data_IF_035022657969
#
_entry.id   IF_035022657969
#
_cell.length_a   1.000
_cell.length_b   1.000
_cell.length_c   1.000
_cell.angle_alpha   90.00
_cell.angle_beta   90.00
_cell.angle_gamma   90.00
#
_symmetry.space_group_name_H-M   'P 1'
#
loop_
_entity.id
_entity.type
_entity.pdbx_description
1 polymer ?
#
# COMPACT_ATOMS: atom_id res chain seq x y z
N UNK A 1 3.01 31.72 36.82
CA UNK A 1 2.97 31.82 36.11
C UNK A 1 2.47 30.91 35.25
N UNK A 2 1.84 30.48 34.56
CA UNK A 2 1.53 28.96 34.15
C UNK A 2 2.10 29.19 32.71
N UNK A 3 2.90 28.16 32.13
CA UNK A 3 3.26 28.03 30.90
C UNK A 3 2.92 26.63 30.65
N UNK A 4 1.64 26.86 30.12
CA UNK A 4 0.75 25.70 29.14
C UNK A 4 2.01 25.33 27.86
N UNK A 5 2.00 23.44 27.70
CA UNK A 5 2.44 23.13 26.72
C UNK A 5 2.46 23.83 25.00
N UNK A 6 2.42 24.82 24.77
CA UNK A 6 2.85 24.80 23.36
C UNK A 6 4.03 24.20 22.94
N UNK A 7 4.38 22.83 22.46
CA UNK A 7 5.18 21.97 22.41
C UNK A 7 4.71 22.25 20.89
N UNK A 8 5.54 23.31 20.27
CA UNK A 8 6.37 23.43 19.14
C UNK A 8 6.88 21.88 18.52
N UNK A 9 6.03 21.43 17.46
CA UNK A 9 6.24 19.77 17.21
C UNK A 9 7.85 19.80 16.50
N UNK A 10 8.48 18.59 17.75
CA UNK A 10 10.20 18.47 17.42
C UNK A 10 10.34 17.86 16.14
N UNK A 11 11.50 18.03 15.56
CA UNK A 11 11.88 17.82 13.84
C UNK A 11 11.51 15.77 14.27
N UNK A 12 11.77 15.37 14.96
CA UNK A 12 10.60 14.27 14.98
C UNK A 12 9.31 13.91 14.87
N UNK A 13 9.04 14.76 15.27
CA UNK A 13 7.51 14.62 15.22
C UNK A 13 7.25 14.90 14.06
N UNK A 14 7.38 15.69 13.10
CA UNK A 14 7.15 16.19 11.89
C UNK A 14 7.66 14.97 11.02
N UNK A 15 8.93 14.33 11.32
CA UNK A 15 9.49 13.04 10.30
C UNK A 15 8.40 12.08 10.84
N UNK A 16 7.94 11.38 11.61
CA UNK A 16 6.54 10.45 12.26
C UNK A 16 5.90 10.92 11.01
N UNK A 17 5.20 11.89 11.26
CA UNK A 17 3.86 12.46 10.19
C UNK A 17 4.01 12.44 9.35
N UNK A 18 5.25 12.36 8.35
CA UNK A 18 5.39 12.35 7.26
C UNK A 18 5.71 11.04 6.99
N UNK A 19 6.00 10.14 7.33
CA UNK A 19 6.34 8.80 7.42
C UNK A 19 5.02 8.13 7.31
N UNK A 20 3.77 8.26 8.47
CA UNK A 20 2.70 8.03 8.78
C UNK A 20 1.90 8.52 7.42
N UNK A 21 1.76 9.29 6.87
CA UNK A 21 0.99 9.95 5.51
C UNK A 21 1.00 9.41 4.05
N UNK A 22 2.76 9.31 4.50
CA UNK A 22 3.14 8.26 3.04
C UNK A 22 2.72 7.11 3.43
N UNK A 23 2.80 5.72 3.99
CA UNK A 23 1.88 5.04 4.02
C UNK A 23 0.58 4.83 4.00
N UNK A 24 -0.26 6.04 4.56
CA UNK A 24 -1.55 6.20 4.41
C UNK A 24 -2.12 6.40 3.24
N UNK A 25 -1.20 7.09 2.45
CA UNK A 25 -1.59 7.88 1.03
C UNK A 25 -1.36 6.54 -0.13
N UNK A 26 -0.21 6.03 0.49
CA UNK A 26 0.28 4.34 -0.05
C UNK A 26 -1.11 3.17 0.13
N UNK A 27 -1.59 3.03 1.01
CA UNK A 27 -2.75 2.18 1.25
C UNK A 27 -3.71 2.44 1.06
N UNK A 28 -4.17 3.99 0.30
CA UNK A 28 -5.26 4.24 -0.24
C UNK A 28 -5.43 4.25 -1.71
N UNK A 29 -4.41 5.11 -2.48
CA UNK A 29 -3.95 4.76 -3.64
C UNK A 29 -3.71 3.73 -4.47
N UNK A 30 -2.75 3.06 -3.45
CA UNK A 30 -2.68 1.95 -4.58
C UNK A 30 -3.98 1.02 -4.53
N UNK A 31 -4.04 1.22 -3.48
CA UNK A 31 -5.61 0.11 -2.99
C UNK A 31 -6.93 0.50 -4.08
N UNK A 32 -7.36 1.79 -4.23
CA UNK A 32 -7.76 2.03 -5.37
C UNK A 32 -7.29 2.43 -6.55
N UNK A 33 -6.22 2.38 -7.29
CA UNK A 33 -5.73 2.13 -8.42
C UNK A 33 -5.53 0.88 -8.48
N UNK A 34 -5.57 -0.38 -7.79
CA UNK A 34 -5.54 -1.72 -7.88
C UNK A 34 -7.02 -2.16 -8.62
N UNK A 35 -7.65 -1.62 -7.62
CA UNK A 35 -9.39 -2.06 -7.73
C UNK A 35 -9.64 -1.55 -8.90
N UNK A 36 -9.43 -0.58 -9.62
CA UNK A 36 -9.73 0.60 -10.77
C UNK A 36 -9.53 -0.63 -12.18
N UNK A 37 -8.68 -1.11 -12.06
CA UNK A 37 -7.29 -1.69 -12.98
C UNK A 37 -8.34 -3.21 -12.69
N UNK A 38 -8.21 -3.66 -11.89
CA UNK A 38 -8.85 -5.21 -12.06
C UNK A 38 -10.30 -5.13 -12.30
N UNK A 39 -11.26 -3.78 -11.92
CA UNK A 39 -12.55 -3.51 -12.33
C UNK A 39 -11.99 -3.89 -14.17
N UNK A 40 -11.52 -2.74 -14.67
CA UNK A 40 -11.04 -2.49 -16.12
C UNK A 40 -10.65 -3.70 -16.65
N UNK A 41 -9.79 -4.93 -16.41
CA UNK A 41 -9.27 -6.08 -16.22
C UNK A 41 -10.16 -7.04 -16.91
N UNK A 42 -11.66 -6.97 -16.20
CA UNK A 42 -12.42 -7.94 -16.08
C UNK A 42 -14.02 -7.68 -17.04
N UNK A 43 -13.88 -6.19 -17.04
CA UNK A 43 -14.52 -5.70 -17.99
C UNK A 43 -13.84 -5.61 -19.37
N UNK A 44 -13.04 -5.38 -19.85
CA UNK A 44 -11.35 -6.30 -20.69
C UNK A 44 -12.25 -7.84 -21.34
N UNK A 45 -12.20 -8.64 -20.18
CA UNK A 45 -12.54 -9.75 -20.41
C UNK A 45 -13.70 -9.99 -20.81
N UNK A 46 -14.73 -9.89 -20.01
CA UNK A 46 -16.12 -9.54 -20.46
C UNK A 46 -16.47 -8.85 -22.09
N UNK A 47 -15.81 -8.29 -22.39
CA UNK A 47 -15.97 -7.66 -23.97
C UNK A 47 -15.64 -8.72 -24.83
N UNK A 48 -14.32 -9.61 -24.88
CA UNK A 48 -14.15 -10.83 -25.55
C UNK A 48 -15.19 -11.85 -25.10
N UNK A 49 -15.53 -11.90 -24.17
CA UNK A 49 -16.50 -12.95 -24.10
C UNK A 49 -18.08 -12.58 -25.00
N UNK A 50 -18.33 -11.31 -25.09
CA UNK A 50 -19.35 -10.67 -25.77
C UNK A 50 -19.12 -11.04 -27.18
N UNK A 51 -17.63 -10.58 -27.67
CA UNK A 51 -17.91 -10.68 -29.20
C UNK A 51 -17.38 -12.40 -29.53
N UNK A 52 -17.20 -13.14 -28.28
CA UNK A 52 -16.72 -14.40 -28.62
C UNK A 52 -18.28 -15.48 -28.81
N UNK A 53 -19.84 -14.53 -28.34
CA UNK A 53 -21.03 -14.96 -28.63
C UNK A 53 -21.70 -14.64 -30.38
N UNK A 54 -21.06 -13.22 -30.23
CA UNK A 54 -20.80 -12.84 -31.87
C UNK A 54 -20.57 -13.49 -32.78
N UNK A 55 -18.85 -14.30 -32.64
CA UNK A 55 -18.22 -14.77 -33.35
C UNK A 55 -18.90 -16.28 -33.59
N UNK A 56 -19.36 -17.03 -32.56
CA UNK A 56 -20.35 -18.52 -32.63
C UNK A 56 -21.91 -17.97 -33.71
N UNK A 57 -22.42 -16.86 -33.57
CA UNK A 57 -23.81 -16.64 -34.30
C UNK A 57 -23.70 -16.28 -35.52
N UNK A 58 -22.65 -15.32 -35.97
CA UNK A 58 -21.94 -15.51 -37.28
C UNK A 58 -21.93 -16.31 -37.88
N UNK A 59 -21.25 -17.42 -37.13
CA UNK A 59 -20.85 -18.65 -37.78
C UNK A 59 -21.98 -20.14 -38.29
N UNK A 60 -22.88 -19.81 -37.10
CA UNK A 60 -24.66 -20.20 -37.24
C UNK A 60 -25.30 -19.41 -38.28
N UNK A 61 -25.27 -18.53 -38.36
CA UNK A 61 -25.58 -17.82 -39.82
C UNK A 61 -24.94 -18.40 -40.97
N UNK A 62 -23.70 -17.91 -40.94
CA UNK A 62 -23.35 -18.57 -41.86
C UNK A 62 -23.03 -19.83 -43.01
N UNK A 63 -24.22 -20.75 -42.19
CA UNK A 63 -24.40 -22.08 -42.22
C UNK A 63 -26.07 -22.54 -43.02
N UNK A 64 -26.38 -21.24 -42.86
CA UNK A 64 -28.17 -20.85 -43.37
C UNK A 64 -27.73 -20.16 -45.09
N UNK A 65 -26.84 -19.31 -45.00
CA UNK A 65 -26.97 -18.86 -46.22
C UNK A 65 -26.32 -19.72 -47.57
N UNK A 66 -26.53 -18.86 -48.82
CA UNK A 66 -25.63 -19.37 -49.50
C UNK A 66 -24.10 -19.29 -50.19
N UNK A 67 -23.43 -19.93 -51.28
CA UNK A 67 -22.08 -19.92 -50.47
C UNK A 67 -21.45 -19.11 -50.77
N UNK A 68 -21.59 -17.66 -51.52
CA UNK A 68 -21.09 -16.64 -51.03
C UNK A 68 -20.82 -15.77 -50.36
N UNK A 69 -21.92 -15.86 -49.57
CA UNK A 69 -22.30 -14.87 -48.62
C UNK A 69 -21.81 -15.73 -47.36
N UNK A 70 -21.97 -17.30 -47.43
CA UNK A 70 -21.39 -18.00 -46.27
C UNK A 70 -19.80 -17.99 -45.84
N UNK A 71 -19.24 -17.68 -47.37
CA UNK A 71 -18.01 -17.47 -47.42
C UNK A 71 -17.28 -16.22 -46.70
N UNK A 72 -18.24 -15.27 -47.01
CA UNK A 72 -18.07 -13.67 -46.07
C UNK A 72 -18.16 -13.79 -44.93
N UNK A 73 -19.19 -14.27 -44.06
CA UNK A 73 -19.76 -14.68 -42.67
C UNK A 73 -18.68 -15.17 -42.08
N UNK A 74 -18.35 -16.23 -42.73
CA UNK A 74 -17.00 -16.73 -42.36
C UNK A 74 -15.43 -16.07 -41.64
N UNK A 75 -15.46 -15.57 -42.87
CA UNK A 75 -13.94 -14.67 -42.86
C UNK A 75 -14.42 -13.13 -41.75
N UNK A 76 -15.59 -12.68 -42.12
CA UNK A 76 -16.01 -11.85 -40.99
C UNK A 76 -15.80 -12.84 -39.52
N UNK A 77 -16.17 -13.87 -39.28
CA UNK A 77 -16.35 -14.65 -37.90
C UNK A 77 -14.96 -14.56 -36.84
N UNK A 78 -14.17 -15.15 -38.35
CA UNK A 78 -12.11 -15.74 -37.86
C UNK A 78 -11.89 -14.26 -37.66
N UNK A 79 -11.70 -13.33 -38.54
CA UNK A 79 -11.11 -11.63 -38.17
C UNK A 79 -11.53 -11.13 -36.71
N UNK A 80 -13.01 -11.25 -36.45
CA UNK A 80 -13.90 -10.78 -35.03
C UNK A 80 -13.11 -12.17 -33.98
N UNK A 81 -12.83 -13.10 -34.42
CA UNK A 81 -11.88 -14.05 -33.23
C UNK A 81 -10.30 -13.92 -33.08
N UNK A 82 -9.76 -13.26 -34.25
CA UNK A 82 -8.29 -12.91 -33.88
C UNK A 82 -8.46 -11.39 -33.24
N UNK A 83 -9.37 -10.77 -33.19
CA UNK A 83 -9.12 -9.55 -32.68
C UNK A 83 -9.54 -10.18 -31.05
N UNK A 84 -10.17 -11.26 -30.57
CA UNK A 84 -10.19 -11.40 -29.45
C UNK A 84 -9.66 -12.63 -28.60
N UNK A 85 -8.36 -13.04 -29.89
CA UNK A 85 -7.13 -13.54 -29.51
C UNK A 85 -6.54 -12.84 -28.54
N UNK A 86 -6.24 -11.71 -29.34
CA UNK A 86 -5.40 -10.18 -29.12
C UNK A 86 -6.03 -9.71 -27.78
N UNK A 87 -7.63 -9.54 -27.33
CA UNK A 87 -7.60 -9.30 -26.52
C UNK A 87 -7.51 -9.95 -24.97
N UNK A 88 -7.55 -11.37 -25.27
CA UNK A 88 -7.32 -12.34 -24.31
C UNK A 88 -5.86 -12.26 -23.67
N UNK A 89 -4.66 -12.37 -24.77
CA UNK A 89 -3.49 -12.18 -24.39
C UNK A 89 -3.29 -10.24 -23.60
N UNK A 90 -4.35 -9.33 -24.06
CA UNK A 90 -4.36 -8.27 -22.94
C UNK A 90 -4.66 -8.37 -21.58
N UNK A 91 -6.00 -9.44 -21.71
CA UNK A 91 -6.63 -9.50 -20.75
C UNK A 91 -4.85 -10.07 -19.47
N UNK A 92 -4.72 -11.55 -20.09
CA UNK A 92 -3.58 -11.93 -19.23
C UNK A 92 -2.48 -11.04 -18.68
N UNK A 93 -2.06 -10.19 -19.83
CA UNK A 93 -1.11 -9.21 -19.61
C UNK A 93 -1.37 -8.14 -18.41
N UNK A 94 -2.91 -7.32 -18.55
CA UNK A 94 -3.12 -6.57 -17.50
C UNK A 94 -3.19 -7.71 -16.19
N UNK A 95 -3.66 -8.73 -16.08
CA UNK A 95 -3.45 -9.37 -14.71
C UNK A 95 -2.50 -9.87 -14.06
N UNK A 96 -1.40 -10.03 -14.72
CA UNK A 96 -0.12 -10.86 -14.77
C UNK A 96 0.98 -9.55 -14.39
N UNK A 97 1.19 -8.55 -14.74
CA UNK A 97 2.15 -7.35 -14.88
C UNK A 97 1.46 -6.02 -14.33
N UNK A 98 0.39 -6.34 -14.35
CA UNK A 98 -0.46 -4.92 -13.66
C UNK A 98 -1.15 -5.08 -12.47
N UNK A 99 -2.35 -5.98 -12.28
CA UNK A 99 -2.98 -6.28 -11.38
C UNK A 99 -2.66 -6.84 -9.98
N UNK A 100 -1.84 -8.06 -10.59
CA UNK A 100 -0.90 -8.84 -9.33
C UNK A 100 0.30 -8.10 -8.57
N UNK A 101 1.37 -7.20 -9.61
CA UNK A 101 2.05 -6.39 -8.95
C UNK A 101 1.75 -5.27 -8.03
N UNK A 102 0.22 -5.06 -8.39
CA UNK A 102 -0.24 -3.99 -7.18
C UNK A 102 -0.92 -4.78 -5.85
N UNK A 103 -1.47 -5.57 -6.23
CA UNK A 103 -1.83 -6.50 -4.85
C UNK A 103 -1.21 -6.80 -4.45
N UNK A 104 0.40 -7.12 -4.75
CA UNK A 104 1.08 -7.52 -3.77
C UNK A 104 1.42 -6.52 -2.92
N UNK A 105 1.34 -4.87 -3.02
CA UNK A 105 1.37 -3.83 -2.20
C UNK A 105 0.69 -4.08 -0.65
N UNK A 106 -0.54 -4.60 -1.01
CA UNK A 106 -1.66 -5.08 -0.12
C UNK A 106 -0.75 -5.47 0.96
N UNK A 107 0.35 -6.02 1.04
CA UNK A 107 1.20 -6.72 1.98
C UNK A 107 2.06 -6.23 2.62
N UNK A 108 2.77 -5.04 2.14
CA UNK A 108 3.96 -4.57 1.76
C UNK A 108 3.18 -3.45 2.43
N UNK A 109 2.37 -2.70 2.69
CA UNK A 109 1.77 -1.15 3.38
C UNK A 109 1.03 -2.10 4.37
N UNK A 110 0.20 -3.17 4.83
CA UNK A 110 0.27 -3.88 6.12
C UNK A 110 1.09 -3.77 6.78
N UNK A 111 2.42 -4.43 6.57
CA UNK A 111 3.84 -4.60 7.44
C UNK A 111 4.36 -3.02 7.84
N UNK A 112 4.45 -2.44 6.69
CA UNK A 112 5.08 -0.71 6.90
C UNK A 112 3.81 -0.29 8.19
N UNK A 113 2.44 -0.43 8.20
CA UNK A 113 1.42 0.16 9.39
C UNK A 113 1.77 -0.80 10.71
N UNK A 114 2.30 -1.98 10.66
CA UNK A 114 2.81 -2.39 12.16
C UNK A 114 3.77 -2.02 12.38
N UNK A 115 4.87 -1.92 11.48
CA UNK A 115 6.03 -1.17 11.87
C UNK A 115 5.48 0.17 12.68
N UNK A 116 5.14 1.10 12.22
CA UNK A 116 4.72 2.64 12.83
C UNK A 116 3.87 2.50 13.90
N UNK A 117 3.00 1.14 14.44
CA UNK A 117 2.80 0.60 15.60
C UNK A 117 3.57 0.13 16.66
N UNK A 118 4.25 -0.22 16.08
CA UNK A 118 5.50 -0.82 17.38
C UNK A 118 6.20 0.60 17.55
N UNK A 119 6.38 1.48 16.52
CA UNK A 119 6.94 2.36 16.91
C UNK A 119 6.39 3.17 17.84
N UNK A 120 5.07 3.55 17.71
CA UNK A 120 4.38 4.14 18.44
C UNK A 120 4.12 3.75 19.67
N UNK A 121 4.07 2.55 19.64
CA UNK A 121 4.36 2.24 21.14
C UNK A 121 5.48 2.61 22.21
N UNK A 122 6.83 2.15 21.74
CA UNK A 122 8.05 2.48 21.88
C UNK A 122 8.12 4.27 22.52
N UNK A 123 7.53 4.71 21.63
CA UNK A 123 7.56 6.26 21.84
C UNK A 123 6.71 6.72 22.83
N UNK A 124 5.38 6.67 22.88
CA UNK A 124 4.40 6.51 24.24
C UNK A 124 5.16 5.76 25.28
N UNK A 125 6.12 4.79 25.59
CA UNK A 125 7.06 4.22 26.53
C UNK A 125 7.97 5.51 26.95
N UNK A 126 8.69 6.03 25.80
CA UNK A 126 9.40 6.91 26.15
C UNK A 126 9.42 7.74 27.37
N UNK A 127 7.46 8.88 26.44
CA UNK A 127 7.47 9.52 26.88
C UNK A 127 6.61 9.40 28.52
N UNK A 128 6.13 8.14 28.68
CA UNK A 128 5.57 7.74 30.05
C UNK A 128 7.01 7.27 31.33
N UNK A 129 7.87 7.11 30.80
CA UNK A 129 9.23 6.92 31.54
C UNK A 129 10.10 8.53 31.82
N UNK A 130 10.38 9.05 30.85
CA UNK A 130 10.27 10.43 31.66
C UNK A 130 9.49 11.59 31.88
N UNK A 131 7.85 11.18 31.98
CA UNK A 131 7.38 11.79 33.13
C UNK A 131 7.45 11.61 34.39
N UNK A 132 7.28 10.25 34.01
CA UNK A 132 7.94 9.57 35.60
C UNK A 132 9.02 10.00 36.36
N UNK A 133 9.83 10.18 35.59
CA UNK A 133 11.41 10.91 36.07
C UNK A 133 10.75 12.30 36.81
N UNK A 134 10.30 12.90 35.69
CA UNK A 134 10.20 14.59 36.11
C UNK A 134 9.55 14.38 37.60
N UNK A 135 8.07 13.61 37.26
CA UNK A 135 7.34 13.76 39.17
C UNK A 135 8.52 13.08 40.34
N UNK A 136 9.29 12.02 39.73
CA UNK A 136 9.58 11.39 41.28
C UNK A 136 10.98 13.03 41.47
N UNK A 137 11.50 13.65 40.77
CA UNK A 137 12.56 14.66 40.82
C UNK A 137 11.76 16.00 41.26
N UNK A 138 10.29 15.92 41.13
CA UNK A 138 9.73 17.52 42.03
C UNK A 138 9.36 16.54 43.09
N UNK A 139 9.03 15.70 43.24
CA UNK A 139 7.91 15.36 44.75
C UNK A 139 9.13 14.96 45.51
N UNK A 140 10.46 14.62 45.67
CA UNK A 140 11.68 14.36 46.37
C UNK A 140 12.50 14.25 45.75
N UNK A 141 13.49 15.30 46.07
CA UNK A 141 14.47 16.03 45.03
C UNK A 141 15.70 14.95 45.48
N UNK A 142 15.19 14.75 46.90
CA UNK A 142 16.82 14.05 47.84
C UNK A 142 16.80 12.45 47.72
N UNK A 143 15.87 12.12 46.91
CA UNK A 143 15.72 10.43 46.94
C UNK A 143 16.43 10.16 45.61
N UNK A 144 17.67 10.33 45.81
CA UNK A 144 18.70 10.07 45.03
C UNK A 144 18.82 8.87 44.33
N UNK A 145 18.35 7.79 45.09
CA UNK A 145 18.12 6.49 44.21
C UNK A 145 17.10 6.16 43.34
N UNK A 146 15.84 6.59 43.95
CA UNK A 146 15.05 6.56 43.17
C UNK A 146 14.70 6.96 41.88
N UNK A 147 15.40 8.37 41.68
CA UNK A 147 15.69 9.33 41.10
C UNK A 147 16.94 8.46 39.91
N UNK A 148 18.02 7.74 40.19
CA UNK A 148 18.95 7.33 39.39
C UNK A 148 18.22 6.06 38.44
N UNK A 149 17.10 5.29 39.59
CA UNK A 149 16.22 4.31 38.83
C UNK A 149 15.63 4.60 37.75
N UNK A 150 14.97 5.88 38.25
CA UNK A 150 14.33 6.20 37.23
C UNK A 150 14.66 6.90 35.61
N UNK A 151 15.89 7.60 36.20
CA UNK A 151 16.89 7.92 34.85
C UNK A 151 17.29 6.66 33.87
N UNK A 152 17.71 5.52 34.83
CA UNK A 152 17.96 4.40 33.98
C UNK A 152 16.81 3.65 32.73
N UNK A 153 15.85 3.97 33.67
CA UNK A 153 14.73 3.18 32.77
C UNK A 153 14.01 4.28 31.36
N UNK A 154 14.51 5.72 31.58
CA UNK A 154 13.88 6.76 30.81
C UNK A 154 15.14 6.71 30.01
N UNK A 155 16.36 6.33 29.99
CA UNK A 155 17.37 6.31 29.10
C UNK A 155 17.23 5.12 28.08
N UNK A 156 16.64 3.87 28.73
CA UNK A 156 16.54 2.62 28.47
C UNK A 156 15.51 2.82 26.96
N UNK A 157 14.57 3.57 27.63
CA UNK A 157 13.26 3.47 26.55
C UNK A 157 13.37 4.45 25.66
N UNK A 158 14.35 5.86 25.73
CA UNK A 158 14.76 6.86 24.62
C UNK A 158 15.88 6.33 23.80
N UNK A 159 16.55 4.98 24.14
CA UNK A 159 17.70 4.14 23.26
C UNK A 159 16.83 3.36 22.62
N UNK A 160 16.02 2.96 22.41
CA UNK A 160 14.57 1.96 22.41
C UNK A 160 13.80 2.70 21.40
N UNK A 161 13.35 3.94 21.53
CA UNK A 161 12.83 4.80 20.20
C UNK A 161 13.51 5.18 19.89
N UNK A 162 14.78 5.72 19.73
CA UNK A 162 15.65 5.76 18.86
C UNK A 162 16.17 4.97 17.98
N UNK A 163 16.49 3.84 18.09
CA UNK A 163 16.75 2.32 17.37
C UNK A 163 15.41 2.63 16.74
N UNK A 164 14.25 2.50 16.91
CA UNK A 164 12.71 2.06 16.86
C UNK A 164 12.62 2.77 15.24
N UNK A 165 12.93 4.26 15.75
CA UNK A 165 12.88 5.17 14.26
C UNK A 165 14.15 5.27 13.49
N UNK A 166 15.00 5.09 13.55
CA UNK A 166 15.86 4.52 12.62
C UNK A 166 15.31 3.50 11.73
N UNK A 167 14.90 2.28 12.08
CA UNK A 167 15.08 1.82 11.38
C UNK A 167 13.55 1.67 10.62
N UNK A 168 12.29 2.29 11.48
CA UNK A 168 11.26 2.75 10.29
C UNK A 168 11.74 3.50 9.22
N UNK A 169 12.57 4.65 9.57
CA UNK A 169 13.31 5.49 8.54
C UNK A 169 13.78 4.84 7.15
N UNK A 170 14.94 4.04 7.40
CA UNK A 170 15.35 3.18 6.75
C UNK A 170 14.59 2.30 5.66
N UNK A 171 12.88 1.50 6.60
CA UNK A 171 12.26 0.82 6.57
C UNK A 171 11.33 1.61 5.56
N UNK A 172 10.75 3.18 5.61
CA UNK A 172 9.92 3.95 4.74
C UNK A 172 11.01 4.42 3.51
N UNK A 173 12.22 4.41 3.42
CA UNK A 173 12.77 5.06 2.79
C UNK A 173 12.99 4.10 1.61
N UNK A 174 13.33 2.28 2.05
CA UNK A 174 13.24 1.74 0.98
C UNK A 174 11.96 1.39 0.42
N UNK A 175 10.78 1.56 1.22
CA UNK A 175 9.21 1.42 0.30
C UNK A 175 9.00 2.71 -0.57
N UNK A 176 9.59 3.72 -0.54
CA UNK A 176 9.90 4.62 -1.26
C UNK A 176 10.72 4.25 -2.54
N UNK A 177 11.65 3.83 -2.32
CA UNK A 177 12.51 3.27 -3.46
C UNK A 177 11.76 1.79 -4.65
N UNK A 178 11.43 0.88 -3.71
CA UNK A 178 10.67 0.10 -4.18
C UNK A 178 9.59 0.51 -4.66
N UNK A 179 8.71 1.67 -4.64
CA UNK A 179 7.88 1.91 -5.57
C UNK A 179 8.11 2.49 -6.92
N UNK A 180 9.31 3.48 -6.43
CA UNK A 180 9.83 4.26 -8.09
C UNK A 180 10.44 3.19 -8.86
N UNK A 181 10.80 1.74 -8.73
CA UNK A 181 11.67 1.13 -9.26
C UNK A 181 10.36 0.13 -10.07
N UNK A 182 8.92 -0.22 -8.99
CA UNK A 182 8.18 -1.49 -9.35
C UNK A 182 7.21 -0.09 -10.30
N UNK A 183 7.15 1.02 -10.47
CA UNK A 183 6.07 2.10 -10.96
C UNK A 183 6.75 1.80 -12.62
N UNK A 184 7.98 1.79 -12.89
CA UNK A 184 8.67 1.92 -14.58
C UNK A 184 8.68 0.42 -14.97
#
# INVERSE_FOLDING_TARGET
>A
MTTLFSRYPTGRDVQVKSMEQAVKDAEKYLGEICSLLASYTRKTARLRDKADLLVAQLFEFSSREDPELQSGLKNLAEDLAMVQDYRQAQVERLETRVVAPLKAYGEVVKNKRADLKKFSTDLNRELKEIQKLEKIRLRNPADRQSISQAEVNAQKASNNAQRSIRQLEESITDFQRQKLEDIK
#
